data_IF_990485832377
#
_entry.id   IF_990485832377
#
_cell.length_a   1.000
_cell.length_b   1.000
_cell.length_c   1.000
_cell.angle_alpha   90.00
_cell.angle_beta   90.00
_cell.angle_gamma   90.00
#
_symmetry.space_group_name_H-M   'P 1'
#
loop_
_entity.id
_entity.type
_entity.pdbx_description
1 polymer ?
#
# COMPACT_ATOMS: atom_id res chain seq x y z
N UNK A 1 -16.48 16.01 12.37
CA UNK A 1 -16.35 15.54 14.00
C UNK A 1 -17.07 14.41 13.88
N UNK A 2 -16.79 13.19 14.01
CA UNK A 2 -17.25 11.99 14.64
C UNK A 2 -16.22 11.62 16.18
N UNK A 3 -16.58 12.50 16.87
CA UNK A 3 -15.32 11.78 17.97
C UNK A 3 -16.08 11.24 19.53
N UNK A 4 -17.56 11.11 19.59
CA UNK A 4 -18.21 11.34 20.58
C UNK A 4 -18.65 9.92 21.04
N UNK A 5 -19.03 8.95 19.64
CA UNK A 5 -19.10 7.55 19.66
C UNK A 5 -18.19 6.25 20.07
N UNK A 6 -16.94 6.68 19.86
CA UNK A 6 -15.67 5.20 20.53
C UNK A 6 -16.07 5.26 21.73
N UNK A 7 -16.26 5.90 22.97
CA UNK A 7 -16.38 5.75 24.02
C UNK A 7 -18.02 4.44 24.59
N UNK A 8 -18.71 4.96 23.35
CA UNK A 8 -19.93 4.07 24.18
C UNK A 8 -19.83 2.93 23.15
N UNK A 9 -19.39 2.17 22.35
CA UNK A 9 -19.11 1.20 21.44
C UNK A 9 -17.70 0.60 22.17
N UNK A 10 -17.10 0.79 23.13
CA UNK A 10 -16.39 0.12 24.01
C UNK A 10 -16.91 0.25 25.09
N UNK A 11 -17.92 0.73 25.94
CA UNK A 11 -18.05 0.33 27.25
C UNK A 11 -19.60 -0.51 26.75
N UNK A 12 -20.35 -0.76 25.71
CA UNK A 12 -21.38 -1.67 25.11
C UNK A 12 -20.58 -3.04 25.22
N UNK A 13 -19.38 -3.09 24.32
CA UNK A 13 -18.77 -4.18 24.16
C UNK A 13 -18.40 -5.02 25.46
N UNK A 14 -17.68 -4.19 26.60
CA UNK A 14 -17.18 -4.61 28.05
C UNK A 14 -18.12 -4.96 28.97
N UNK A 15 -19.58 -4.54 28.57
CA UNK A 15 -21.02 -5.10 29.32
C UNK A 15 -21.12 -6.42 28.83
N UNK A 16 -20.95 -6.58 27.94
CA UNK A 16 -21.68 -7.94 26.94
C UNK A 16 -20.54 -9.32 27.03
N UNK A 17 -19.47 -8.66 27.59
CA UNK A 17 -17.94 -9.61 28.33
C UNK A 17 -18.53 -10.00 29.48
N UNK A 18 -19.03 -8.83 30.24
CA UNK A 18 -19.19 -8.72 31.71
C UNK A 18 -20.35 -10.22 31.92
N UNK A 19 -21.16 -10.13 31.52
CA UNK A 19 -22.87 -10.80 30.95
C UNK A 19 -22.39 -12.35 30.33
N UNK A 20 -21.18 -12.36 29.65
CA UNK A 20 -20.76 -13.93 29.01
C UNK A 20 -19.86 -14.49 30.51
N UNK A 21 -19.01 -13.59 30.75
CA UNK A 21 -18.39 -14.16 32.44
C UNK A 21 -19.25 -15.07 33.33
N UNK A 22 -20.61 -13.74 33.55
CA UNK A 22 -21.50 -14.42 34.58
C UNK A 22 -22.46 -15.45 34.24
N UNK A 23 -22.69 -15.58 33.17
CA UNK A 23 -23.36 -17.26 32.84
C UNK A 23 -22.63 -18.36 32.41
N UNK A 24 -21.06 -18.30 32.77
CA UNK A 24 -20.25 -19.81 32.92
C UNK A 24 -20.20 -19.94 31.21
N UNK A 25 -20.40 -19.26 30.15
CA UNK A 25 -20.37 -19.91 29.07
C UNK A 25 -18.71 -19.70 28.58
N UNK A 26 -17.95 -19.84 29.41
CA UNK A 26 -16.44 -19.56 28.79
C UNK A 26 -15.74 -20.77 27.92
N UNK A 27 -16.38 -20.95 27.12
CA UNK A 27 -15.86 -21.69 25.72
C UNK A 27 -16.21 -21.07 24.35
N UNK A 28 -16.99 -20.22 24.52
CA UNK A 28 -16.73 -19.32 23.41
C UNK A 28 -15.06 -18.50 23.04
N UNK A 29 -14.08 -19.36 22.76
CA UNK A 29 -12.82 -19.31 22.23
C UNK A 29 -13.12 -17.18 21.77
N UNK A 30 -12.87 -16.48 22.23
CA UNK A 30 -12.75 -14.98 21.26
C UNK A 30 -12.35 -15.80 19.92
N UNK A 31 -13.22 -15.75 18.93
CA UNK A 31 -12.32 -15.21 17.89
C UNK A 31 -12.09 -14.29 17.54
N UNK A 32 -11.14 -13.68 18.37
CA UNK A 32 -10.43 -12.19 17.74
C UNK A 32 -9.71 -12.57 16.13
N UNK A 33 -10.30 -12.02 15.68
CA UNK A 33 -9.91 -12.28 14.37
C UNK A 33 -9.00 -11.09 14.32
N UNK A 34 -7.76 -11.51 14.90
CA UNK A 34 -6.30 -10.98 14.89
C UNK A 34 -6.53 -9.96 13.87
N UNK A 35 -6.82 -10.19 12.41
CA UNK A 35 -6.67 -9.30 11.32
C UNK A 35 -7.56 -7.83 11.23
N UNK A 36 -8.64 -7.94 12.19
CA UNK A 36 -9.54 -7.17 11.77
C UNK A 36 -9.17 -6.11 12.54
N UNK A 37 -8.32 -6.37 13.97
CA UNK A 37 -7.70 -5.20 14.73
C UNK A 37 -5.85 -5.12 14.33
N UNK A 38 -5.49 -5.68 13.83
CA UNK A 38 -4.16 -5.25 13.02
C UNK A 38 -3.97 -4.43 12.12
N UNK A 39 -5.55 -5.03 11.14
CA UNK A 39 -5.68 -3.99 9.85
C UNK A 39 -6.24 -2.03 10.09
N UNK A 40 -6.55 -2.24 11.54
CA UNK A 40 -7.47 -1.15 11.82
C UNK A 40 -6.47 -0.19 12.22
N UNK A 41 -5.13 0.03 12.63
CA UNK A 41 -3.76 0.57 13.21
C UNK A 41 -2.93 0.43 11.98
N UNK A 42 -3.06 -0.49 11.54
CA UNK A 42 -1.78 -0.81 10.07
C UNK A 42 -2.09 0.68 9.09
N UNK A 43 -3.39 0.13 8.31
CA UNK A 43 -4.12 0.83 7.02
C UNK A 43 -3.71 2.35 7.39
N UNK A 44 -4.22 3.33 8.15
CA UNK A 44 -4.01 4.48 8.50
C UNK A 44 -2.70 4.86 8.78
N UNK A 45 -1.84 4.31 9.48
CA UNK A 45 -0.58 4.79 9.46
C UNK A 45 0.16 4.50 8.09
N UNK A 46 0.31 3.39 7.18
CA UNK A 46 0.52 2.78 6.27
C UNK A 46 0.23 3.83 5.18
N UNK A 47 -0.82 4.47 4.97
CA UNK A 47 -1.42 5.08 4.00
C UNK A 47 -0.89 6.82 4.44
N UNK A 48 -0.64 7.35 5.83
CA UNK A 48 -0.11 8.31 6.01
C UNK A 48 1.17 8.17 5.55
N UNK A 49 2.10 7.28 5.77
CA UNK A 49 3.97 7.07 5.07
C UNK A 49 3.54 7.77 3.85
N UNK A 50 2.98 6.46 3.33
CA UNK A 50 2.39 6.44 1.82
C UNK A 50 2.69 8.11 1.46
N UNK A 51 1.35 8.57 1.39
CA UNK A 51 1.26 9.99 1.18
C UNK A 51 2.41 10.75 1.80
N UNK A 52 3.41 11.33 2.78
CA UNK A 52 4.68 11.65 2.90
C UNK A 52 5.19 11.73 2.21
N UNK A 53 5.30 9.97 1.64
CA UNK A 53 6.15 10.30 1.17
C UNK A 53 6.53 10.64 -0.36
N UNK A 54 5.00 10.12 -0.68
CA UNK A 54 4.60 11.32 -2.47
C UNK A 54 5.19 12.25 -2.33
N UNK A 55 4.65 13.58 -0.95
CA UNK A 55 4.77 14.68 -1.16
C UNK A 55 6.22 15.13 -1.28
N UNK A 56 6.88 14.40 -0.51
CA UNK A 56 8.14 14.66 -0.51
C UNK A 56 9.53 14.32 -1.67
N UNK A 57 8.78 13.20 -2.59
CA UNK A 57 9.55 12.96 -3.70
C UNK A 57 8.74 13.59 -4.36
N UNK A 58 7.54 13.96 -4.62
CA UNK A 58 7.72 15.45 -5.42
C UNK A 58 8.19 16.57 -5.31
N UNK A 59 8.45 16.80 -4.75
CA UNK A 59 9.14 18.15 -3.95
C UNK A 59 10.56 17.95 -4.62
N UNK A 60 10.99 16.75 -4.40
CA UNK A 60 12.44 16.35 -4.77
C UNK A 60 12.41 16.34 -5.95
N UNK A 61 11.84 15.78 -6.86
CA UNK A 61 11.83 15.75 -8.28
C UNK A 61 11.99 17.36 -9.39
N UNK A 62 10.83 18.01 -8.30
CA UNK A 62 10.74 19.63 -9.39
C UNK A 62 12.25 20.30 -8.82
N UNK A 63 12.67 20.15 -7.43
CA UNK A 63 14.54 20.33 -7.04
C UNK A 63 15.41 20.23 -8.38
N UNK A 64 15.38 18.48 -8.35
CA UNK A 64 15.78 17.71 -9.65
C UNK A 64 15.64 18.76 -10.93
N UNK A 65 14.29 18.73 -11.01
CA UNK A 65 14.41 19.25 -13.01
C UNK A 65 14.48 20.57 -12.83
N UNK A 66 14.46 21.38 -11.82
CA UNK A 66 14.90 23.07 -11.13
C UNK A 66 16.50 23.03 -11.60
N UNK A 67 17.27 22.01 -10.94
CA UNK A 67 19.25 22.17 -11.17
C UNK A 67 19.30 21.64 -12.34
N UNK A 68 18.70 20.47 -12.85
CA UNK A 68 18.95 20.42 -14.12
C UNK A 68 18.88 21.10 -15.31
N UNK A 69 17.65 21.97 -15.32
CA UNK A 69 17.32 23.14 -16.35
C UNK A 69 18.44 24.16 -16.29
N UNK A 70 19.14 24.56 -14.75
CA UNK A 70 19.45 25.94 -13.98
C UNK A 70 21.03 25.82 -14.14
N UNK A 71 21.88 24.62 -13.94
CA UNK A 71 23.01 24.41 -13.46
C UNK A 71 23.75 23.38 -14.28
N UNK A 72 23.05 22.96 -15.56
CA UNK A 72 23.38 22.04 -16.88
C UNK A 72 24.61 22.93 -17.96
N UNK A 73 25.67 23.30 -17.94
CA UNK A 73 26.12 23.81 -19.11
C UNK A 73 25.60 23.71 -20.45
N UNK A 74 25.60 24.66 -21.28
CA UNK A 74 24.71 24.62 -22.53
C UNK A 74 25.60 23.68 -23.65
N UNK A 75 27.16 23.73 -23.55
CA UNK A 75 28.25 22.86 -24.23
C UNK A 75 27.43 21.44 -24.01
N UNK A 76 26.83 20.11 -22.50
CA UNK A 76 26.23 19.19 -22.67
C UNK A 76 24.97 19.41 -23.13
N UNK A 77 24.47 19.42 -24.27
CA UNK A 77 22.99 19.72 -24.50
C UNK A 77 22.59 18.05 -24.52
N UNK A 78 23.13 17.18 -25.20
CA UNK A 78 22.36 16.12 -25.17
C UNK A 78 22.44 15.49 -24.04
N UNK A 79 23.83 15.52 -23.13
CA UNK A 79 23.62 14.96 -21.92
C UNK A 79 22.52 15.74 -20.97
N UNK A 80 22.11 16.91 -21.31
CA UNK A 80 21.07 17.49 -20.45
C UNK A 80 19.79 17.03 -20.85
N UNK A 81 19.38 16.29 -21.64
CA UNK A 81 18.07 16.05 -22.63
C UNK A 81 18.13 14.40 -22.22
N UNK A 82 19.27 13.65 -21.88
CA UNK A 82 19.09 12.61 -21.55
C UNK A 82 19.04 12.27 -19.69
N UNK A 83 19.79 13.07 -18.96
CA UNK A 83 19.51 13.75 -17.53
C UNK A 83 17.81 13.76 -17.32
N UNK A 84 17.53 14.55 -18.02
CA UNK A 84 16.26 15.08 -17.92
C UNK A 84 15.02 14.12 -18.15
N UNK A 85 15.15 13.00 -19.48
CA UNK A 85 14.10 12.02 -19.97
C UNK A 85 14.41 11.35 -18.39
N UNK A 86 15.39 10.69 -17.93
CA UNK A 86 15.74 10.01 -16.48
C UNK A 86 14.97 10.17 -15.60
N UNK A 87 14.97 11.68 -14.85
CA UNK A 87 14.71 12.84 -14.23
C UNK A 87 12.78 12.33 -14.20
N UNK A 88 12.17 12.39 -16.03
CA UNK A 88 10.96 12.09 -16.01
C UNK A 88 10.44 10.48 -15.71
N UNK A 89 11.88 9.47 -16.37
CA UNK A 89 10.69 8.37 -15.70
C UNK A 89 10.80 7.84 -14.48
N UNK A 90 12.10 8.34 -13.82
CA UNK A 90 12.02 8.61 -12.56
C UNK A 90 10.45 9.48 -11.60
N UNK A 91 9.76 10.08 -11.98
CA UNK A 91 8.89 10.88 -11.67
C UNK A 91 7.40 9.88 -11.68
N UNK A 92 7.53 9.33 -13.14
CA UNK A 92 6.69 8.27 -13.21
C UNK A 92 6.32 7.27 -12.78
N UNK A 93 7.80 6.85 -12.14
CA UNK A 93 7.90 5.43 -11.63
C UNK A 93 7.26 5.68 -9.95
N UNK A 94 8.13 6.66 -9.33
CA UNK A 94 7.20 7.18 -7.71
C UNK A 94 5.60 7.82 -7.79
N UNK A 95 4.99 8.20 -9.05
CA UNK A 95 3.51 8.01 -9.37
C UNK A 95 3.15 6.70 -9.14
N UNK A 96 3.92 6.21 -10.53
CA UNK A 96 3.52 4.50 -10.22
C UNK A 96 3.36 3.84 -8.85
N UNK A 97 4.50 4.12 -8.16
CA UNK A 97 4.56 3.60 -6.89
C UNK A 97 3.40 4.04 -5.66
N UNK A 98 3.13 5.40 -5.88
CA UNK A 98 2.02 6.15 -5.13
C UNK A 98 0.83 5.75 -5.57
N UNK A 99 0.24 5.03 -6.53
CA UNK A 99 -0.77 5.42 -6.99
C UNK A 99 -1.37 3.92 -6.90
N UNK A 100 -0.61 2.48 -7.47
CA UNK A 100 0.06 1.04 -7.64
C UNK A 100 -0.19 0.34 -6.60
N UNK A 101 0.77 1.03 -5.50
CA UNK A 101 0.80 0.44 -4.11
C UNK A 101 0.07 1.10 -2.71
N UNK A 102 -1.02 1.25 -3.13
CA UNK A 102 -1.81 2.13 -2.16
C UNK A 102 -2.81 0.80 -1.82
N UNK A 103 -3.06 0.09 -3.08
CA UNK A 103 -4.42 -0.92 -2.72
C UNK A 103 -3.63 -2.10 -2.69
N UNK A 104 -2.29 -2.91 -2.53
CA UNK A 104 -1.35 -3.53 -2.40
C UNK A 104 -1.18 -4.16 -0.68
N UNK A 105 -1.20 -3.67 0.14
CA UNK A 105 -1.74 -3.99 1.22
C UNK A 105 -3.64 -4.16 1.51
N UNK A 106 -4.53 -3.70 1.04
CA UNK A 106 -6.05 -3.92 0.92
C UNK A 106 -6.19 -5.10 -0.29
N UNK A 107 -5.37 -5.10 -1.21
CA UNK A 107 -5.82 -6.40 -1.94
C UNK A 107 -4.72 -6.91 -2.37
N UNK A 108 -3.65 -8.13 -1.85
CA UNK A 108 -2.70 -8.90 -2.11
C UNK A 108 -2.92 -8.92 -3.84
N UNK A 109 -2.33 -8.11 -4.83
CA UNK A 109 -2.68 -8.20 -6.53
C UNK A 109 -1.87 -9.25 -6.55
N UNK A 110 -0.89 -9.92 -5.63
CA UNK A 110 -0.82 -11.82 -6.32
C UNK A 110 -1.31 -12.75 -5.79
N UNK A 111 -2.37 -12.56 -4.64
CA UNK A 111 -2.81 -13.21 -4.21
C UNK A 111 -4.05 -13.32 -5.22
N UNK A 112 -4.66 -11.97 -5.39
CA UNK A 112 -5.82 -12.10 -6.21
C UNK A 112 -5.78 -12.64 -7.20
N UNK A 113 -4.52 -12.43 -7.91
CA UNK A 113 -4.37 -13.64 -9.17
C UNK A 113 -4.44 -14.87 -9.16
N UNK A 114 -3.79 -15.64 -8.11
CA UNK A 114 -3.95 -16.72 -7.52
C UNK A 114 -5.27 -17.00 -7.53
N UNK A 115 -6.34 -16.42 -6.75
CA UNK A 115 -7.32 -16.85 -5.86
C UNK A 115 -8.16 -16.51 -7.59
N UNK A 116 -8.06 -15.79 -8.24
CA UNK A 116 -9.51 -15.43 -9.77
C UNK A 116 -8.59 -15.90 -10.66
N UNK A 117 -8.60 -15.58 -11.43
CA UNK A 117 -8.33 -15.83 -13.61
C UNK A 117 -7.29 -17.36 -13.34
N UNK A 118 -6.02 -17.38 -12.97
CA UNK A 118 -5.22 -18.17 -12.67
C UNK A 118 -5.75 -19.41 -12.60
N UNK A 119 -6.86 -19.64 -11.49
CA UNK A 119 -7.57 -21.03 -11.11
C UNK A 119 -8.35 -21.54 -11.73
N UNK A 120 -8.71 -21.06 -13.25
CA UNK A 120 -8.88 -21.65 -14.60
C UNK A 120 -8.50 -22.62 -15.08
N UNK A 121 -6.62 -22.52 -14.67
CA UNK A 121 -5.81 -23.27 -15.63
C UNK A 121 -5.86 -24.97 -14.39
N UNK A 122 -6.65 -24.76 -13.34
CA UNK A 122 -6.33 -25.68 -11.98
C UNK A 122 -4.78 -25.26 -11.00
N UNK A 123 -4.67 -26.05 -9.86
CA UNK A 123 -3.81 -25.96 -9.24
C UNK A 123 -2.49 -25.34 -9.51
N UNK A 124 -2.20 -25.55 -10.69
CA UNK A 124 -0.46 -24.97 -10.77
C UNK A 124 -0.79 -23.81 -11.06
N UNK A 125 -2.08 -23.31 -11.77
CA UNK A 125 -2.04 -22.04 -12.95
C UNK A 125 -2.11 -20.83 -11.64
N UNK A 126 -2.31 -21.37 -10.10
CA UNK A 126 -1.83 -19.98 -9.48
C UNK A 126 -0.74 -19.70 -9.51
N UNK A 127 0.24 -20.98 -9.26
CA UNK A 127 1.73 -20.48 -9.07
C UNK A 127 2.44 -20.12 -10.44
N UNK A 128 1.81 -20.33 -11.99
CA UNK A 128 2.11 -19.58 -12.88
C UNK A 128 1.90 -17.77 -12.38
N UNK A 129 0.90 -17.74 -12.60
CA UNK A 129 0.14 -16.38 -12.37
C UNK A 129 0.60 -15.63 -11.46
N UNK A 130 1.29 -16.17 -10.05
CA UNK A 130 2.25 -14.96 -9.06
C UNK A 130 3.34 -14.90 -9.35
N UNK A 131 4.08 -16.13 -10.44
CA UNK A 131 5.53 -15.86 -11.14
C UNK A 131 5.02 -15.08 -12.40
N UNK A 132 4.03 -14.83 -12.86
CA UNK A 132 4.34 -13.66 -13.89
C UNK A 132 4.37 -12.18 -13.51
N UNK A 133 3.47 -12.30 -12.57
CA UNK A 133 3.44 -10.70 -11.45
C UNK A 133 4.50 -10.36 -10.79
N UNK A 134 5.22 -11.17 -10.30
CA UNK A 134 6.59 -10.82 -9.94
C UNK A 134 7.55 -10.63 -11.04
N UNK A 135 7.23 -10.86 -11.88
CA UNK A 135 8.39 -11.06 -13.26
C UNK A 135 8.04 -9.70 -13.90
N UNK A 136 6.46 -8.95 -13.64
CA UNK A 136 6.27 -7.72 -14.39
C UNK A 136 6.49 -6.33 -13.54
N UNK A 137 6.44 -6.91 -11.90
CA UNK A 137 7.26 -6.01 -10.93
C UNK A 137 8.38 -5.98 -10.97
N UNK A 138 9.02 -6.61 -11.39
CA UNK A 138 10.88 -6.61 -11.39
C UNK A 138 10.59 -6.13 -12.54
N UNK A 139 10.67 -6.00 -13.95
CA UNK A 139 10.42 -5.82 -14.97
C UNK A 139 10.87 -3.78 -15.32
N UNK A 140 9.92 -3.37 -14.09
CA UNK A 140 9.40 -2.48 -13.89
C UNK A 140 10.54 -1.75 -12.49
N UNK A 141 11.68 -2.16 -11.71
CA UNK A 141 12.75 -1.95 -11.60
C UNK A 141 13.78 -2.06 -11.58
#
# INVERSE_FOLDING_TARGET
MPSKNYQEIIALKIIEIKAGIDNGSILAKPEWDLNETFDFFIEPFYQSVLSVNGTISVILHLLVFWLIISRTPKEMKDYKMFLLNIAICSLIHDLQLTVYWKPVPIFPVTAAFVAGPSKIIGDLGGHYGMVSCIMLVSFEI
#
